data_IF_049815330091
#
_entry.id   IF_049815330091
#
_cell.length_a   1.000
_cell.length_b   1.000
_cell.length_c   1.000
_cell.angle_alpha   90.00
_cell.angle_beta   90.00
_cell.angle_gamma   90.00
#
_symmetry.space_group_name_H-M   'P 1'
#
loop_
_entity.id
_entity.type
_entity.pdbx_description
1 polymer ?
#
# COMPACT_ATOMS: atom_id res chain seq x y z
N UNK A 1 -18.41 4.78 -1.21
CA UNK A 1 -18.47 3.57 0.06
C UNK A 1 -17.45 2.92 -0.34
N UNK A 2 -16.41 2.42 0.27
CA UNK A 2 -14.72 2.01 0.55
C UNK A 2 -14.00 2.98 1.50
N UNK A 3 -14.66 4.25 1.38
CA UNK A 3 -13.69 5.20 2.38
C UNK A 3 -13.95 5.02 4.08
N UNK A 4 -14.67 4.80 4.38
CA UNK A 4 -15.36 4.20 5.94
C UNK A 4 -14.60 2.86 5.88
N UNK A 5 -14.29 1.72 5.24
CA UNK A 5 -13.81 0.43 5.75
C UNK A 5 -12.77 -0.02 5.98
N UNK A 6 -12.15 -0.38 7.62
CA UNK A 6 -10.71 -0.49 7.92
C UNK A 6 -9.70 -1.75 6.65
N UNK A 7 -11.06 -2.64 6.39
CA UNK A 7 -10.35 -4.40 5.96
C UNK A 7 -11.40 -3.96 4.23
N UNK A 8 -10.57 -4.21 3.50
CA UNK A 8 -11.28 -4.88 1.96
C UNK A 8 -11.33 -5.81 1.28
N UNK A 9 -12.35 -6.75 1.20
CA UNK A 9 -12.59 -7.67 0.79
C UNK A 9 -11.93 -8.32 -1.18
N UNK A 10 -10.86 -8.91 -1.19
CA UNK A 10 -9.97 -8.59 -2.53
C UNK A 10 -10.27 -10.11 -3.11
N UNK A 11 -11.37 -10.77 -3.40
CA UNK A 11 -11.17 -12.53 -3.71
C UNK A 11 -10.86 -12.11 -5.21
N UNK A 12 -10.37 -13.26 -5.37
CA UNK A 12 -9.37 -13.25 -6.94
C UNK A 12 -10.24 -13.60 -7.73
N UNK A 13 -10.54 -12.80 -9.08
CA UNK A 13 -11.90 -12.88 -9.88
C UNK A 13 -11.15 -13.91 -10.86
N UNK A 14 -12.16 -14.33 -11.92
CA UNK A 14 -11.96 -15.55 -12.82
C UNK A 14 -11.43 -14.05 -13.81
N UNK A 15 -11.80 -12.88 -13.79
CA UNK A 15 -11.15 -12.08 -15.07
C UNK A 15 -9.62 -11.20 -14.70
N UNK A 16 -9.05 -11.34 -15.22
CA UNK A 16 -7.58 -11.24 -15.77
C UNK A 16 -7.05 -9.98 -15.25
N UNK A 17 -7.78 -9.10 -15.05
CA UNK A 17 -7.34 -7.79 -14.13
C UNK A 17 -8.51 -7.16 -13.51
N UNK A 18 -8.85 -7.78 -12.56
CA UNK A 18 -10.07 -7.20 -11.53
C UNK A 18 -9.49 -6.16 -10.84
N UNK A 19 -9.96 -4.36 -10.83
CA UNK A 19 -9.26 -3.59 -10.14
C UNK A 19 -9.43 -3.79 -8.36
N UNK A 20 -9.80 -4.28 -8.25
CA UNK A 20 -10.55 -4.63 -6.84
C UNK A 20 -9.29 -4.20 -5.87
N UNK A 21 -8.09 -4.66 -6.01
CA UNK A 21 -7.02 -4.46 -5.16
C UNK A 21 -6.36 -3.17 -5.04
N UNK A 22 -6.44 -2.78 -6.54
CA UNK A 22 -5.91 -1.53 -7.04
C UNK A 22 -6.81 -0.24 -5.97
N UNK A 23 -8.04 -0.45 -6.20
CA UNK A 23 -8.89 0.64 -5.66
C UNK A 23 -9.03 0.39 -4.20
N UNK A 24 -9.34 -0.89 -4.09
CA UNK A 24 -8.58 -0.49 -1.82
C UNK A 24 -7.64 -0.43 -2.01
N UNK A 25 -6.65 -0.01 -2.69
CA UNK A 25 -5.27 0.74 -1.68
C UNK A 25 -5.73 2.49 -2.69
N UNK A 26 -6.17 2.32 -3.47
CA UNK A 26 -6.51 3.95 -3.51
C UNK A 26 -7.69 4.51 -2.39
N UNK A 27 -7.86 3.60 -1.98
CA UNK A 27 -9.20 4.14 -1.16
C UNK A 27 -8.71 4.19 0.26
N UNK A 28 -7.39 3.74 0.60
CA UNK A 28 -6.81 3.51 1.68
C UNK A 28 -7.19 2.71 2.70
N UNK A 29 -7.57 1.57 1.83
CA UNK A 29 -8.20 0.49 2.32
C UNK A 29 -6.98 -1.08 2.53
N UNK A 30 -6.84 -1.65 3.62
CA UNK A 30 -5.95 -2.63 3.41
C UNK A 30 -6.76 -3.79 3.50
N UNK A 31 -6.02 -4.09 1.95
CA UNK A 31 -6.71 -5.49 0.85
C UNK A 31 -6.26 -6.87 1.76
N UNK A 32 -7.41 -7.19 1.42
CA UNK A 32 -7.90 -8.66 2.32
C UNK A 32 -8.11 -9.59 0.86
N UNK A 33 -6.84 -10.19 0.15
CA UNK A 33 -7.06 -11.07 -0.40
C UNK A 33 -7.48 -12.88 0.11
N UNK A 34 -8.31 -13.12 -0.67
CA UNK A 34 -9.24 -13.85 -0.67
C UNK A 34 -8.83 -15.22 -1.82
N UNK A 35 -7.95 -16.06 -1.90
CA UNK A 35 -7.55 -16.96 -2.85
C UNK A 35 -6.29 -18.24 -2.20
N UNK A 36 -6.52 -18.97 -3.10
CA UNK A 36 -5.61 -20.18 -2.54
C UNK A 36 -4.18 -20.19 -3.74
N UNK A 37 -4.85 -19.51 -5.15
CA UNK A 37 -3.43 -19.45 -5.61
C UNK A 37 -3.42 -17.90 -6.64
N UNK A 38 -3.29 -16.47 -5.80
CA UNK A 38 -2.82 -15.40 -6.76
C UNK A 38 -1.76 -15.02 -6.98
N UNK A 39 -1.28 -14.34 -8.24
CA UNK A 39 0.16 -13.65 -8.82
C UNK A 39 -1.01 -12.70 -8.26
N UNK A 40 0.01 -11.81 -7.69
CA UNK A 40 -0.36 -10.22 -6.98
C UNK A 40 0.53 -9.53 -8.42
N UNK A 41 0.27 -8.53 -8.76
CA UNK A 41 0.54 -7.04 -9.54
C UNK A 41 1.78 -7.30 -9.10
N UNK A 42 3.23 -7.31 -9.69
CA UNK A 42 4.71 -6.50 -8.46
C UNK A 42 4.77 -7.48 -7.73
N UNK A 43 4.52 -9.07 -7.40
CA UNK A 43 5.12 -9.69 -6.17
C UNK A 43 6.62 -9.78 -6.15
N UNK A 44 7.19 -9.20 -6.91
CA UNK A 44 9.15 -9.32 -7.33
C UNK A 44 9.00 -8.41 -6.85
N UNK A 45 8.88 -7.08 -6.87
CA UNK A 45 9.09 -5.41 -6.06
C UNK A 45 8.30 -5.63 -4.70
N UNK A 46 6.99 -5.69 -4.52
CA UNK A 46 6.03 -5.45 -3.28
C UNK A 46 6.08 -6.66 -2.42
N UNK A 47 6.84 -6.77 -1.14
CA UNK A 47 6.04 -7.58 -0.13
C UNK A 47 4.76 -7.09 0.23
N UNK A 48 3.89 -7.80 -0.32
CA UNK A 48 2.41 -8.02 -0.12
C UNK A 48 2.11 -8.08 1.48
N UNK A 49 3.31 -9.35 1.84
CA UNK A 49 2.63 -9.48 3.40
C UNK A 49 2.72 -8.10 4.68
N UNK A 50 3.62 -7.17 3.84
CA UNK A 50 3.74 -5.77 4.58
C UNK A 50 2.51 -5.44 4.67
N UNK A 51 1.65 -5.33 3.78
CA UNK A 51 0.71 -4.31 3.89
C UNK A 51 -0.97 -4.78 3.16
N UNK A 52 -1.04 -6.42 3.26
CA UNK A 52 -2.37 -6.79 3.01
C UNK A 52 -2.42 -8.05 4.24
N UNK A 53 -3.60 -8.59 4.04
CA UNK A 53 -4.21 -9.78 4.79
C UNK A 53 -4.96 -10.38 4.24
N UNK A 54 -3.69 -12.39 3.84
CA UNK A 54 -4.42 -13.31 3.22
C UNK A 54 -5.21 -13.97 3.42
N UNK A 55 -6.13 -14.94 3.26
CA UNK A 55 -7.34 -15.61 3.60
C UNK A 55 -7.31 -16.56 2.19
N UNK A 56 -6.98 -17.70 2.93
CA UNK A 56 -7.66 -19.17 1.67
C UNK A 56 -9.35 -19.11 1.71
N UNK A 57 -10.03 -19.49 0.49
CA UNK A 57 -11.37 -20.42 0.20
C UNK A 57 -11.68 -20.34 1.16
N UNK A 58 -10.93 -21.28 1.87
CA UNK A 58 -11.72 -21.90 2.86
C UNK A 58 -11.95 -21.42 4.43
N UNK A 59 -11.39 -20.65 4.22
CA UNK A 59 -11.49 -19.34 5.23
C UNK A 59 -12.56 -18.28 5.40
N UNK A 60 -13.19 -18.42 3.87
CA UNK A 60 -14.49 -17.12 4.15
C UNK A 60 -15.47 -17.54 5.64
N UNK A 61 -15.52 -18.53 5.68
CA UNK A 61 -17.24 -18.54 7.17
C UNK A 61 -16.00 -17.96 8.15
N UNK A 62 -14.84 -18.15 8.34
CA UNK A 62 -13.88 -17.60 9.76
C UNK A 62 -13.38 -16.09 9.07
N UNK A 63 -13.84 -15.85 8.26
CA UNK A 63 -12.92 -14.24 7.83
C UNK A 63 -13.15 -12.94 8.83
N UNK A 64 -14.28 -13.12 9.49
CA UNK A 64 -15.27 -11.54 10.71
C UNK A 64 -13.93 -12.23 11.68
N UNK A 65 -13.66 -13.32 12.03
CA UNK A 65 -12.83 -13.86 13.70
C UNK A 65 -11.53 -13.77 12.97
N UNK A 66 -11.03 -13.56 12.17
CA UNK A 66 -9.12 -13.41 11.26
C UNK A 66 -9.68 -12.08 11.48
N UNK A 67 -9.98 -11.31 10.89
CA UNK A 67 -9.81 -9.82 11.09
C UNK A 67 -10.33 -8.81 12.17
N UNK A 68 -10.97 -9.53 12.87
CA UNK A 68 -11.19 -9.04 14.32
C UNK A 68 -10.21 -9.50 15.03
N UNK A 69 -9.48 -10.35 14.77
CA UNK A 69 -8.12 -11.18 15.70
C UNK A 69 -6.99 -10.15 15.17
N UNK A 70 -6.85 -9.11 14.07
CA UNK A 70 -5.89 -8.24 13.79
C UNK A 70 -5.69 -7.31 15.01
N UNK A 71 -4.95 -6.89 16.27
CA UNK A 71 -5.09 -6.04 16.62
C UNK A 71 -4.57 -4.46 15.96
N UNK A 72 -5.39 -3.72 16.71
CA UNK A 72 -5.17 -2.07 16.20
C UNK A 72 -4.27 -1.57 15.87
N UNK A 73 -2.38 -1.99 16.55
CA UNK A 73 -1.19 -1.28 16.29
C UNK A 73 -1.07 -2.42 15.40
N UNK A 74 -1.40 -3.99 14.94
CA UNK A 74 -0.96 -4.39 13.65
C UNK A 74 -1.78 -3.93 12.22
N UNK A 75 -3.15 -3.59 12.57
CA UNK A 75 -3.98 -2.48 11.45
C UNK A 75 -3.10 -1.31 11.18
N UNK A 76 -2.63 -0.40 12.13
CA UNK A 76 -2.37 0.51 11.96
C UNK A 76 -1.08 0.60 11.05
N UNK A 77 0.23 -0.42 11.23
CA UNK A 77 1.27 -1.09 10.43
C UNK A 77 0.78 -0.76 8.95
N UNK A 78 -0.35 -1.91 8.78
CA UNK A 78 -0.77 -2.40 7.52
C UNK A 78 -1.28 -1.24 6.72
N UNK A 79 -2.10 -0.23 7.57
CA UNK A 79 -2.74 0.97 6.85
C UNK A 79 -1.43 2.44 6.40
N UNK A 80 -1.01 2.14 6.72
CA UNK A 80 0.44 3.32 6.83
C UNK A 80 0.95 2.79 5.75
N UNK A 81 1.49 1.36 5.29
CA UNK A 81 2.15 0.95 3.83
C UNK A 81 1.23 0.87 3.26
N UNK A 82 -0.03 1.15 3.05
CA UNK A 82 -0.90 0.66 1.97
C UNK A 82 -0.35 2.20 1.53
N UNK A 83 -0.75 2.71 2.37
CA UNK A 83 -0.59 4.79 1.91
C UNK A 83 0.82 4.79 1.42
N UNK A 84 2.21 4.38 1.88
CA UNK A 84 2.84 4.50 0.76
C UNK A 84 3.11 4.03 0.02
N UNK A 85 2.95 2.26 -0.13
CA UNK A 85 2.56 1.65 -1.37
C UNK A 85 1.40 2.55 -3.07
N UNK A 86 0.86 2.86 -2.26
CA UNK A 86 -0.46 4.05 -3.23
C UNK A 86 0.41 4.81 -4.25
N UNK A 87 1.04 5.10 -3.89
CA UNK A 87 2.05 5.70 -5.15
C UNK A 87 2.61 4.78 -6.29
N UNK A 88 2.85 3.78 -5.76
CA UNK A 88 3.12 2.56 -7.74
C UNK A 88 1.97 2.23 -8.24
N UNK A 89 0.92 2.45 -7.89
CA UNK A 89 -0.72 1.87 -8.12
C UNK A 89 -1.19 3.58 -9.32
N UNK A 90 -0.79 4.76 -9.03
CA UNK A 90 -1.25 5.85 -9.69
C UNK A 90 -1.25 5.59 -11.26
N UNK A 91 -2.36 5.64 -11.66
CA UNK A 91 -1.95 5.86 -13.21
C UNK A 91 -1.83 7.21 -13.99
N UNK A 92 -0.42 7.32 -14.14
CA UNK A 92 -0.23 8.54 -14.81
C UNK A 92 -1.15 8.87 -16.11
N UNK A 93 -1.82 9.89 -16.17
CA UNK A 93 -2.73 10.02 -17.49
C UNK A 93 -2.10 9.54 -19.12
N UNK A 94 -2.81 9.95 -19.75
CA UNK A 94 -2.64 9.18 -21.13
C UNK A 94 -1.24 9.58 -21.53
N UNK A 95 -0.70 8.40 -22.05
CA UNK A 95 1.18 8.80 -22.20
C UNK A 95 0.89 9.53 -23.42
N UNK A 96 1.44 11.13 -23.22
CA UNK A 96 1.78 11.71 -24.62
C UNK A 96 2.70 10.84 -25.31
N UNK A 97 3.43 10.53 -26.44
CA UNK A 97 4.04 9.32 -27.18
C UNK A 97 5.34 9.15 -26.33
N UNK A 98 6.30 10.51 -25.43
CA UNK A 98 7.11 10.29 -24.77
C UNK A 98 7.30 9.32 -23.15
N UNK A 99 5.89 9.19 -23.07
CA UNK A 99 5.15 8.33 -21.66
C UNK A 99 5.43 6.99 -21.43
N UNK A 100 5.25 6.24 -23.10
CA UNK A 100 5.51 4.89 -22.85
C UNK A 100 6.98 5.16 -23.17
N UNK A 101 7.74 5.94 -23.19
CA UNK A 101 9.33 5.87 -22.68
C UNK A 101 9.83 6.05 -21.84
N UNK A 102 8.54 7.23 -20.83
CA UNK A 102 8.92 7.46 -19.63
C UNK A 102 8.72 6.44 -18.46
N UNK A 103 8.00 5.67 -18.80
CA UNK A 103 7.15 4.14 -18.06
C UNK A 103 8.48 3.57 -18.01
N UNK A 104 8.79 2.98 -19.11
CA UNK A 104 9.79 2.26 -19.29
C UNK A 104 11.11 2.55 -18.60
N UNK A 105 11.79 3.95 -18.75
CA UNK A 105 12.75 4.92 -18.11
C UNK A 105 12.08 4.64 -16.22
N UNK A 106 11.32 4.87 -16.11
CA UNK A 106 10.88 5.04 -14.49
C UNK A 106 11.01 3.01 -14.05
N UNK A 107 10.28 2.51 -14.88
CA UNK A 107 10.68 1.14 -14.35
C UNK A 107 12.14 0.65 -14.59
N UNK A 108 12.83 1.43 -15.24
CA UNK A 108 14.27 0.91 -15.54
C UNK A 108 15.30 1.85 -14.01
N UNK A 109 14.47 3.03 -13.94
CA UNK A 109 15.31 4.19 -12.85
C UNK A 109 15.07 3.16 -11.37
N UNK A 110 13.86 2.71 -11.26
CA UNK A 110 13.36 1.88 -10.24
C UNK A 110 14.52 0.87 -9.84
N UNK A 111 14.41 -0.22 -11.24
CA UNK A 111 15.11 -1.03 -11.25
C UNK A 111 16.71 -0.64 -10.79
N UNK A 112 17.13 0.38 -11.65
CA UNK A 112 18.81 1.28 -11.43
C UNK A 112 18.68 1.95 -9.76
N UNK A 113 18.04 1.78 -8.86
CA UNK A 113 17.78 3.07 -7.61
C UNK A 113 17.41 4.28 -7.88
N UNK A 114 17.67 4.91 -8.86
CA UNK A 114 17.70 5.96 -8.89
C UNK A 114 16.25 6.65 -8.40
N UNK A 115 15.39 6.58 -7.72
CA UNK A 115 14.16 7.18 -7.52
C UNK A 115 13.56 7.23 -6.23
N UNK A 116 14.68 6.54 -5.81
CA UNK A 116 14.06 6.81 -3.91
C UNK A 116 14.25 8.23 -3.38
N UNK A 117 12.98 8.88 -3.52
CA UNK A 117 13.49 10.10 -2.66
C UNK A 117 14.28 10.47 -1.73
N UNK A 118 15.32 11.58 -1.26
CA UNK A 118 15.58 11.44 0.25
C UNK A 118 14.36 11.64 0.91
N UNK A 119 14.58 11.29 2.14
CA UNK A 119 13.93 11.53 3.19
C UNK A 119 13.56 12.77 3.73
N UNK A 120 12.36 13.27 3.06
CA UNK A 120 11.79 14.86 4.09
C UNK A 120 10.89 14.25 4.42
N UNK A 121 11.61 13.62 5.71
CA UNK A 121 10.53 14.43 7.13
C UNK A 121 10.92 15.84 7.81
N UNK A 122 9.72 16.41 7.47
CA UNK A 122 10.45 18.11 8.45
C UNK A 122 9.40 18.95 7.66
N UNK A 123 8.39 19.39 7.98
CA UNK A 123 7.78 20.49 8.07
C UNK A 123 6.76 20.45 8.99
N UNK A 124 6.93 21.14 10.27
CA UNK A 124 5.50 21.67 11.20
C UNK A 124 5.35 20.91 12.15
N UNK A 125 6.28 20.73 13.22
CA UNK A 125 5.59 21.01 14.31
C UNK A 125 6.34 22.32 15.42
N UNK A 126 5.80 22.99 15.86
CA UNK A 126 5.92 24.13 16.62
C UNK A 126 7.20 24.12 17.58
N UNK A 127 7.65 25.21 17.34
CA UNK A 127 8.71 25.73 18.41
C UNK A 127 7.78 26.36 20.00
N UNK A 128 8.18 25.52 20.36
CA UNK A 128 8.22 25.42 22.11
C UNK A 128 9.78 25.10 22.76
N UNK A 129 10.75 26.20 22.92
CA UNK A 129 11.86 26.22 23.70
C UNK A 129 12.14 26.46 24.93
N UNK A 130 11.58 25.89 25.89
CA UNK A 130 11.63 26.02 27.41
C UNK A 130 13.30 25.76 27.57
N UNK A 131 13.87 26.96 28.29
CA UNK A 131 15.19 26.81 28.41
C UNK A 131 15.27 26.07 29.36
N UNK A 132 16.82 25.72 29.36
CA UNK A 132 17.92 24.95 30.90
C UNK A 132 19.17 25.24 30.32
N UNK A 133 20.15 26.17 30.90
CA UNK A 133 20.93 27.00 31.70
C UNK A 133 22.36 26.18 30.89
N UNK A 134 23.55 26.54 30.75
CA UNK A 134 24.38 25.67 30.50
C UNK A 134 25.35 26.02 32.17
N UNK A 135 25.64 24.72 32.37
CA UNK A 135 26.70 24.57 33.59
C UNK A 135 28.24 26.14 33.13
N UNK A 136 28.33 26.52 34.73
CA UNK A 136 29.63 26.86 35.30
C UNK A 136 29.09 27.72 36.71
#
# INVERSE_FOLDING_TARGET
MLKNSRFCLCPSGYEVASPRVVEAIYAECVPVLISDSYVLPFSDVLDWKAFSVSAAIKDIPHIKKILMGISQNQYLRLHRRVKQVQWHFVINGPPKSDVVRRSVDLVNRIIRGELFPPRTIGAVCGKNRQEQKPLD
#
